data_IF_733210547279
#
_entry.id   IF_733210547279
#
_cell.length_a   1.000
_cell.length_b   1.000
_cell.length_c   1.000
_cell.angle_alpha   90.00
_cell.angle_beta   90.00
_cell.angle_gamma   90.00
#
_symmetry.space_group_name_H-M   'P 1'
#
loop_
_entity.id
_entity.type
_entity.pdbx_description
1 polymer ?
#
# COMPACT_ATOMS: atom_id res chain seq x y z
N UNK A 1 17.75 -11.74 7.85
CA UNK A 1 16.56 -10.77 8.26
C UNK A 1 17.10 -10.12 6.67
N UNK A 2 18.07 -9.96 6.00
CA UNK A 2 17.90 -10.30 4.19
C UNK A 2 17.17 -11.00 3.00
N UNK A 3 17.40 -12.84 3.63
CA UNK A 3 16.98 -13.45 2.66
C UNK A 3 14.97 -12.84 2.88
N UNK A 4 14.68 -12.99 4.26
CA UNK A 4 13.48 -12.80 4.50
C UNK A 4 12.57 -11.46 3.53
N UNK A 5 13.49 -10.34 3.24
CA UNK A 5 13.04 -9.15 2.45
C UNK A 5 13.27 -9.26 1.01
N UNK A 6 14.26 -10.52 0.60
CA UNK A 6 14.34 -10.24 -0.97
C UNK A 6 13.08 -11.10 -1.23
N UNK A 7 12.60 -12.17 -0.70
CA UNK A 7 11.30 -13.27 -0.58
C UNK A 7 10.36 -12.40 -0.25
N UNK A 8 9.86 -11.32 0.37
CA UNK A 8 8.41 -10.63 0.85
C UNK A 8 8.45 -9.59 -0.73
N UNK A 9 9.65 -8.71 -1.10
CA UNK A 9 10.14 -8.33 -2.33
C UNK A 9 9.40 -9.23 -3.50
N UNK A 10 10.13 -10.39 -3.71
CA UNK A 10 9.61 -11.45 -4.51
C UNK A 10 7.68 -11.30 -5.01
N UNK A 11 7.58 -11.92 -3.63
CA UNK A 11 5.97 -12.30 -3.49
C UNK A 11 4.98 -10.58 -3.58
N UNK A 12 5.41 -9.38 -3.25
CA UNK A 12 4.65 -8.22 -3.71
C UNK A 12 4.98 -8.04 -5.47
N UNK A 13 6.46 -8.04 -5.92
CA UNK A 13 6.50 -7.61 -7.22
C UNK A 13 5.77 -9.18 -8.15
N UNK A 14 5.64 -9.46 -8.12
CA UNK A 14 5.25 -10.92 -8.77
C UNK A 14 4.07 -11.47 -8.92
N UNK A 15 3.74 -11.67 -7.22
CA UNK A 15 2.39 -12.12 -7.00
C UNK A 15 1.23 -10.60 -6.93
N UNK A 16 1.40 -9.93 -5.62
CA UNK A 16 0.67 -8.74 -5.49
C UNK A 16 0.31 -7.68 -6.31
N UNK A 17 1.40 -7.18 -7.24
CA UNK A 17 1.30 -6.43 -7.94
C UNK A 17 0.78 -6.96 -9.48
N UNK A 18 0.68 -8.02 -9.75
CA UNK A 18 0.15 -8.62 -10.79
C UNK A 18 -1.62 -8.82 -10.37
N UNK A 19 -1.74 -9.39 -9.00
CA UNK A 19 -3.24 -9.29 -9.15
C UNK A 19 -3.92 -7.87 -8.37
N UNK A 20 -3.45 -7.15 -8.10
CA UNK A 20 -3.95 -6.06 -8.12
C UNK A 20 -4.38 -5.06 -9.33
N UNK A 21 -3.68 -5.49 -10.34
CA UNK A 21 -2.60 -4.76 -11.83
C UNK A 21 -4.15 -5.46 -12.70
N UNK A 22 -4.32 -6.56 -12.31
CA UNK A 22 -5.59 -7.43 -13.00
C UNK A 22 -6.57 -7.37 -12.06
N UNK A 23 -6.94 -7.21 -11.26
CA UNK A 23 -8.67 -6.67 -10.42
C UNK A 23 -8.11 -5.28 -11.09
N UNK A 24 -7.81 -4.34 -11.00
CA UNK A 24 -7.83 -2.52 -11.78
C UNK A 24 -8.04 -3.10 -13.12
N UNK A 25 -7.35 -3.58 -13.45
CA UNK A 25 -8.12 -4.04 -15.16
C UNK A 25 -9.58 -4.26 -15.26
N UNK A 26 -9.80 -5.56 -14.77
CA UNK A 26 -11.27 -6.07 -14.67
C UNK A 26 -12.51 -5.04 -14.17
N UNK A 27 -12.08 -4.21 -13.10
CA UNK A 27 -12.67 -3.07 -12.63
C UNK A 27 -12.74 -1.81 -13.63
N UNK A 28 -12.16 -1.92 -14.59
CA UNK A 28 -12.18 -0.18 -15.59
C UNK A 28 -12.81 -1.05 -16.65
N UNK A 29 -12.70 -2.47 -16.98
CA UNK A 29 -13.70 -2.85 -17.79
C UNK A 29 -15.33 -3.03 -17.31
N UNK A 30 -15.46 -3.48 -16.48
CA UNK A 30 -16.87 -3.36 -15.44
C UNK A 30 -17.18 -1.75 -15.68
N UNK A 31 -16.90 -0.96 -15.35
CA UNK A 31 -16.98 0.36 -15.44
C UNK A 31 -16.86 0.90 -16.89
N UNK A 32 -16.59 0.53 -17.87
CA UNK A 32 -16.72 0.79 -19.14
C UNK A 32 -18.35 0.11 -19.18
N UNK A 33 -18.23 -0.92 -19.07
CA UNK A 33 -19.57 -2.16 -19.04
C UNK A 33 -20.74 -1.37 -18.94
N UNK A 34 -20.50 -1.16 -17.78
CA UNK A 34 -21.80 0.04 -17.22
C UNK A 34 -21.88 1.59 -18.13
N UNK A 35 -21.34 2.16 -18.28
CA UNK A 35 -21.33 3.56 -19.55
C UNK A 35 -21.82 2.94 -20.29
N UNK A 36 -21.44 1.86 -21.10
CA UNK A 36 -22.75 1.37 -22.39
C UNK A 36 -23.86 1.06 -22.07
N UNK A 37 -23.50 0.14 -21.30
CA UNK A 37 -24.92 -0.30 -21.33
C UNK A 37 -26.22 1.03 -20.58
N UNK A 38 -26.04 1.83 -19.68
CA UNK A 38 -26.26 3.21 -18.58
C UNK A 38 -27.07 4.19 -20.13
N UNK A 39 -26.28 3.88 -20.89
CA UNK A 39 -25.87 5.02 -21.71
C UNK A 39 -26.98 4.58 -23.49
N UNK A 40 -26.09 3.44 -23.68
CA UNK A 40 -26.75 2.73 -25.12
C UNK A 40 -28.25 1.77 -24.89
N UNK A 41 -28.09 1.32 -23.98
CA UNK A 41 -29.61 0.45 -23.76
C UNK A 41 -30.17 0.82 -22.28
N UNK A 42 -30.23 1.98 -22.00
CA UNK A 42 -31.33 2.61 -20.79
C UNK A 42 -31.15 1.72 -19.48
N UNK A 43 -30.02 0.71 -19.43
CA UNK A 43 -30.38 0.08 -18.04
C UNK A 43 -28.98 -0.03 -17.18
N UNK A 44 -29.32 0.24 -16.03
CA UNK A 44 -28.07 -0.24 -14.90
C UNK A 44 -28.07 -1.25 -14.24
N UNK A 45 -27.17 -1.37 -13.42
CA UNK A 45 -27.50 -2.78 -12.07
C UNK A 45 -26.84 -1.80 -10.89
N UNK A 46 -27.38 -1.64 -9.65
CA UNK A 46 -26.97 -0.68 -8.56
C UNK A 46 -26.25 -1.69 -8.03
N UNK A 47 -25.73 -2.64 -8.10
CA UNK A 47 -24.95 -3.66 -7.36
C UNK A 47 -22.97 -3.53 -8.17
N UNK A 48 -23.13 -2.98 -9.38
CA UNK A 48 -21.84 -2.53 -9.83
C UNK A 48 -20.93 -1.85 -10.17
N UNK A 49 -21.80 -0.64 -9.38
CA UNK A 49 -20.83 0.22 -8.90
C UNK A 49 -20.74 0.22 -7.56
N UNK A 50 -21.28 -0.53 -6.69
CA UNK A 50 -20.60 -0.76 -5.38
C UNK A 50 -19.32 -1.61 -5.82
N UNK A 51 -19.62 -2.98 -6.79
CA UNK A 51 -18.57 -3.53 -7.36
C UNK A 51 -17.21 -2.87 -7.42
N UNK A 52 -17.48 -2.46 -8.63
CA UNK A 52 -15.90 -1.48 -9.24
C UNK A 52 -15.79 -0.41 -8.17
N UNK A 53 -15.87 -0.16 -7.40
CA UNK A 53 -15.75 0.80 -6.27
C UNK A 53 -15.32 0.24 -4.84
N UNK A 54 -15.33 -1.01 -4.51
CA UNK A 54 -15.16 -1.69 -3.45
C UNK A 54 -14.01 -2.62 -4.01
N UNK A 55 -13.87 -2.92 -5.03
CA UNK A 55 -12.60 -3.99 -5.60
C UNK A 55 -11.76 -2.98 -6.08
N UNK A 56 -11.77 -2.34 -6.58
CA UNK A 56 -11.13 -0.71 -6.85
C UNK A 56 -9.88 -0.30 -5.64
N UNK A 57 -11.06 -0.04 -4.62
CA UNK A 57 -10.26 0.34 -3.32
C UNK A 57 -9.47 -1.09 -2.66
N UNK A 58 -9.71 -2.04 -3.14
CA UNK A 58 -9.31 -3.47 -2.54
C UNK A 58 -7.81 -3.43 -3.09
N UNK A 59 -8.13 -3.17 -4.63
CA UNK A 59 -6.76 -3.62 -5.21
C UNK A 59 -5.91 -2.41 -4.98
N UNK A 60 -5.92 -0.69 -4.60
CA UNK A 60 -5.33 0.12 -4.14
C UNK A 60 -4.59 -0.15 -2.98
N UNK A 61 -5.33 -0.26 -2.33
CA UNK A 61 -5.18 -0.59 -0.90
C UNK A 61 -3.83 -1.72 -0.33
N UNK A 62 -3.82 -3.21 -1.41
CA UNK A 62 -2.94 -3.94 -1.61
C UNK A 62 -1.80 -3.42 -2.43
N UNK A 63 -1.97 -2.51 -3.33
CA UNK A 63 -0.68 -1.83 -3.91
C UNK A 63 0.04 -0.75 -3.07
N UNK A 64 -0.77 -0.24 -1.95
CA UNK A 64 0.37 0.80 -1.28
C UNK A 64 1.57 -0.05 -0.84
N UNK A 65 1.81 -0.98 -0.25
CA UNK A 65 2.87 -1.69 0.07
C UNK A 65 4.24 -1.49 -0.74
N UNK A 66 3.77 -1.66 -2.22
CA UNK A 66 4.64 -1.69 -3.09
C UNK A 66 4.93 -0.15 -3.55
N UNK A 67 3.92 0.52 -3.43
CA UNK A 67 4.09 1.79 -3.76
C UNK A 67 4.65 2.62 -2.80
N UNK A 68 4.79 2.82 -1.46
CA UNK A 68 5.26 2.84 -0.73
C UNK A 68 6.97 2.58 -0.68
N UNK A 69 6.87 1.50 -0.85
CA UNK A 69 8.35 1.15 -0.87
C UNK A 69 9.24 1.55 -2.14
N UNK A 70 8.72 2.36 -3.12
CA UNK A 70 9.08 2.87 -4.22
C UNK A 70 9.59 4.41 -4.12
N UNK A 71 8.23 4.86 -3.28
CA UNK A 71 7.70 5.99 -2.76
C UNK A 71 9.25 7.05 -1.83
N UNK A 72 9.73 5.77 -0.84
CA UNK A 72 10.43 5.98 0.02
C UNK A 72 12.11 6.35 -0.52
N UNK A 73 12.82 6.02 -1.77
CA UNK A 73 13.74 6.72 -2.54
C UNK A 73 13.65 8.16 -2.58
N UNK A 74 12.48 8.32 -3.21
CA UNK A 74 11.80 9.46 -3.59
C UNK A 74 11.72 10.68 -2.58
N UNK A 75 10.93 10.34 -1.56
CA UNK A 75 10.90 11.65 -0.44
C UNK A 75 12.16 11.93 0.01
N UNK A 76 13.41 10.58 0.08
CA UNK A 76 14.41 10.56 1.06
C UNK A 76 15.20 11.47 0.58
N UNK A 77 15.35 11.36 -1.20
CA UNK A 77 15.97 12.33 -2.04
C UNK A 77 15.79 13.91 -1.86
N UNK A 78 14.73 14.03 -1.86
CA UNK A 78 14.05 15.60 -1.76
C UNK A 78 14.50 15.98 -0.26
N UNK A 79 14.96 15.49 1.07
CA UNK A 79 14.78 15.77 2.18
C UNK A 79 15.86 15.72 2.34
N UNK A 80 17.11 14.75 1.86
CA UNK A 80 18.44 14.87 2.19
C UNK A 80 18.71 16.33 0.77
N UNK A 81 18.21 16.38 -0.31
CA UNK A 81 18.76 17.65 -0.87
C UNK A 81 18.48 19.17 -0.23
N UNK A 82 17.04 19.42 0.32
CA UNK A 82 16.46 20.15 1.01
C UNK A 82 17.62 20.32 2.21
N UNK A 83 18.19 19.50 3.29
CA UNK A 83 19.02 20.06 3.84
C UNK A 83 20.22 20.19 3.62
N UNK A 84 20.95 19.46 2.49
CA UNK A 84 22.13 19.89 1.85
C UNK A 84 22.01 21.12 1.35
N UNK A 85 20.76 21.42 0.86
CA UNK A 85 20.83 23.40 0.56
C UNK A 85 20.90 24.74 1.56
N UNK A 86 20.69 23.79 2.55
CA UNK A 86 20.30 24.85 3.84
C UNK A 86 21.40 24.60 4.74
N UNK A 87 23.14 23.71 3.92
CA UNK A 87 23.98 24.24 4.83
C UNK A 87 24.15 22.93 5.97
N UNK A 88 23.03 22.93 6.26
CA UNK A 88 22.46 22.61 7.64
C UNK A 88 22.96 20.75 8.12
N UNK A 89 24.17 20.24 9.06
CA UNK A 89 24.19 19.06 9.57
C UNK A 89 24.79 17.93 9.04
N UNK A 90 25.29 17.08 9.05
CA UNK A 90 25.96 16.03 8.93
C UNK A 90 24.82 14.70 8.57
N UNK A 91 24.90 14.25 7.38
CA UNK A 91 24.46 13.14 6.55
C UNK A 91 23.85 12.28 7.80
N UNK A 92 24.39 12.54 9.00
CA UNK A 92 23.17 11.72 10.05
C UNK A 92 22.29 11.82 10.67
N UNK A 93 22.12 13.45 10.66
CA UNK A 93 20.82 13.65 10.89
C UNK A 93 19.71 13.55 10.24
N UNK A 94 19.74 13.72 8.93
CA UNK A 94 19.24 13.32 7.50
C UNK A 94 18.55 11.99 7.87
N UNK A 95 19.49 11.14 8.07
CA UNK A 95 19.18 9.19 7.73
C UNK A 95 18.46 9.18 9.54
N UNK A 96 18.80 9.80 10.44
CA UNK A 96 17.98 9.56 11.69
C UNK A 96 16.55 10.14 11.67
N UNK A 97 16.35 11.36 10.61
CA UNK A 97 14.71 12.13 10.61
C UNK A 97 14.21 11.58 9.58
N UNK A 98 15.04 10.64 8.41
CA UNK A 98 14.03 9.24 8.00
C UNK A 98 13.64 7.87 9.29
N UNK A 99 14.17 7.60 9.16
CA UNK A 99 14.24 6.51 10.41
C UNK A 99 12.93 6.29 11.37
N UNK A 100 13.18 8.07 12.03
CA UNK A 100 12.13 8.59 12.69
C UNK A 100 10.74 8.55 11.84
N UNK A 101 10.64 9.29 10.91
CA UNK A 101 9.60 9.30 10.53
C UNK A 101 9.41 7.66 9.73
N UNK A 102 9.58 7.13 9.29
CA UNK A 102 9.16 5.26 8.77
C UNK A 102 8.72 4.62 10.30
N UNK A 103 9.64 5.23 11.37
CA UNK A 103 8.60 4.23 12.87
C UNK A 103 7.46 4.94 12.85
N UNK A 104 7.36 6.28 13.19
CA UNK A 104 6.06 6.92 13.37
C UNK A 104 5.13 6.41 12.15
N UNK A 105 5.10 6.07 10.51
CA UNK A 105 4.40 5.53 9.96
C UNK A 105 4.25 4.01 10.30
N UNK A 106 5.11 3.68 10.62
CA UNK A 106 5.23 1.91 11.00
C UNK A 106 4.00 1.97 12.16
N UNK A 107 4.46 2.57 12.91
CA UNK A 107 3.40 2.66 14.53
C UNK A 107 1.70 3.07 14.11
N UNK A 108 1.72 3.90 13.17
CA UNK A 108 0.54 4.40 12.82
C UNK A 108 -0.38 3.51 12.13
N UNK A 109 0.62 2.53 11.06
CA UNK A 109 -0.09 1.39 10.48
C UNK A 109 -0.47 -0.09 11.28
N UNK A 110 0.68 -0.22 12.46
CA UNK A 110 0.05 -1.01 12.97
C UNK A 110 -1.17 -0.75 14.38
N UNK A 111 -1.54 0.68 14.25
CA UNK A 111 -2.46 1.15 15.27
C UNK A 111 -3.78 1.09 14.17
N UNK A 112 -3.87 1.59 12.62
CA UNK A 112 -4.84 1.14 11.86
C UNK A 112 -5.30 -0.40 11.96
N UNK A 113 -4.22 -1.53 11.57
CA UNK A 113 -4.65 -2.75 11.89
C UNK A 113 -5.42 -3.22 13.47
N UNK A 114 -4.54 -2.83 14.23
CA UNK A 114 -5.22 -3.53 15.49
C UNK A 114 -6.71 -2.62 15.61
N UNK A 115 -6.85 -1.31 15.64
CA UNK A 115 -8.47 -1.00 15.67
C UNK A 115 -9.46 -1.15 14.42
N UNK A 116 -8.54 -1.95 13.21
CA UNK A 116 -9.56 -2.19 12.12
C UNK A 116 -9.64 -3.57 12.83
N UNK A 117 -9.57 -4.56 12.96
CA UNK A 117 -9.99 -6.28 13.24
C UNK A 117 -11.39 -5.88 14.07
N UNK A 118 -11.65 -5.27 14.95
CA UNK A 118 -12.76 -5.26 15.85
C UNK A 118 -13.78 -4.70 14.88
N UNK A 119 -14.05 -3.74 13.99
CA UNK A 119 -14.42 -3.43 12.83
C UNK A 119 -15.05 -4.52 11.58
N UNK A 120 -14.23 -5.29 11.90
CA UNK A 120 -14.45 -6.79 11.02
C UNK A 120 -16.05 -7.34 11.56
N UNK A 121 -15.50 -7.58 12.77
CA UNK A 121 -16.34 -8.13 13.49
C UNK A 121 -17.59 -7.87 13.87
N UNK A 122 -17.30 -6.34 14.16
CA UNK A 122 -19.04 -5.65 13.93
C UNK A 122 -19.78 -5.37 12.69
N UNK A 123 -18.83 -5.70 11.84
CA UNK A 123 -19.32 -5.60 10.33
C UNK A 123 -20.02 -7.37 9.59
N UNK A 124 -19.40 -8.50 10.61
CA UNK A 124 -19.94 -9.94 10.71
C UNK A 124 -21.39 -9.59 11.76
N UNK A 125 -21.02 -9.58 12.38
CA UNK A 125 -21.99 -9.37 13.70
C UNK A 125 -23.54 -8.52 13.33
N UNK A 126 -23.31 -7.38 12.64
CA UNK A 126 -24.53 -6.68 12.32
C UNK A 126 -24.53 -6.77 10.83
N UNK A 127 -24.34 -7.97 10.08
CA UNK A 127 -24.40 -7.87 8.61
C UNK A 127 -24.74 -6.28 7.67
N UNK A 128 -23.39 -5.41 7.92
CA UNK A 128 -23.24 -4.55 7.38
C UNK A 128 -22.75 -5.29 5.51
N UNK A 129 -23.75 -4.14 5.20
CA UNK A 129 -23.65 -3.95 3.49
C UNK A 129 -23.69 -2.75 3.03
N UNK A 130 -23.47 -3.24 1.49
CA UNK A 130 -23.12 -2.27 0.34
C UNK A 130 -24.47 -1.09 0.22
N UNK A 131 -24.46 0.48 -0.13
CA UNK A 131 -25.53 0.76 -0.39
C UNK A 131 -26.34 0.46 -1.29
N UNK A 132 -25.68 -0.80 -2.06
CA UNK A 132 -26.93 -1.27 -3.24
C UNK A 132 -27.45 -2.94 -2.60
N UNK A 133 -26.67 -2.72 -0.89
CA UNK A 133 -27.50 -3.91 -0.36
C UNK A 133 -26.82 -5.39 -0.60
N UNK A 134 -25.84 -5.15 -1.66
CA UNK A 134 -25.72 -6.41 -2.55
C UNK A 134 -24.76 -7.38 -2.53
N UNK A 135 -23.64 -6.14 -1.86
CA UNK A 135 -22.40 -6.99 -0.83
C UNK A 135 -22.11 -6.83 0.74
N UNK A 136 -21.58 -7.78 1.05
CA UNK A 136 -21.13 -7.92 2.73
C UNK A 136 -20.06 -7.06 2.72
N UNK A 137 -20.24 -5.88 3.84
CA UNK A 137 -18.76 -5.05 3.81
C UNK A 137 -17.61 -6.39 4.26
N UNK A 138 -17.68 -6.82 5.41
CA UNK A 138 -16.60 -7.39 6.05
C UNK A 138 -15.68 -7.82 4.98
N UNK A 139 -15.37 -8.92 4.01
CA UNK A 139 -14.34 -9.40 2.93
C UNK A 139 -13.66 -7.46 2.24
N UNK A 140 -14.23 -6.77 2.25
CA UNK A 140 -13.47 -5.17 1.67
C UNK A 140 -12.47 -4.68 2.58
N UNK A 141 -13.50 -4.72 4.30
CA UNK A 141 -12.45 -4.25 5.12
C UNK A 141 -11.72 -5.32 5.47
N UNK A 142 -11.55 -6.61 5.80
CA UNK A 142 -10.84 -7.22 5.56
C UNK A 142 -9.50 -7.49 4.34
N UNK A 143 -9.97 -7.32 2.90
CA UNK A 143 -8.68 -6.90 2.03
C UNK A 143 -8.32 -5.52 2.60
N UNK A 144 -8.40 -4.54 2.88
CA UNK A 144 -8.13 -2.89 3.32
C UNK A 144 -7.10 -3.67 4.42
N UNK A 145 -7.75 -4.15 5.31
CA UNK A 145 -6.52 -4.24 6.50
C UNK A 145 -5.65 -5.39 6.49
N UNK A 146 -6.16 -6.20 5.49
CA UNK A 146 -4.50 -7.02 5.11
C UNK A 146 -3.54 -5.95 4.04
N UNK A 147 -4.11 -5.03 3.14
CA UNK A 147 -3.34 -3.89 2.47
C UNK A 147 -2.35 -3.25 3.60
N UNK A 148 -2.87 -2.43 5.09
CA UNK A 148 -2.17 -1.77 5.80
C UNK A 148 -1.30 -3.14 6.16
N UNK A 149 -1.61 -3.67 6.46
CA UNK A 149 -0.44 -5.17 6.91
C UNK A 149 0.32 -5.42 6.62
N UNK A 150 0.23 -5.58 5.15
CA UNK A 150 1.26 -5.31 3.70
C UNK A 150 2.76 -4.40 4.03
N UNK A 151 1.65 -3.02 4.25
CA UNK A 151 2.58 -2.00 4.13
C UNK A 151 3.20 -1.85 5.46
N UNK A 152 2.50 -2.25 6.20
CA UNK A 152 3.56 -2.23 7.81
C UNK A 152 4.46 -3.30 7.76
N UNK A 153 4.35 -4.23 7.14
CA UNK A 153 5.51 -5.43 7.19
C UNK A 153 6.77 -4.44 6.23
N UNK A 154 5.83 -3.80 5.23
CA UNK A 154 6.99 -3.25 3.95
C UNK A 154 7.83 -1.99 5.11
N UNK A 155 7.10 -1.35 5.79
CA UNK A 155 7.73 -0.66 6.71
C UNK A 155 8.49 -0.79 7.82
N UNK A 156 8.28 -2.18 8.34
CA UNK A 156 9.55 -2.45 9.46
C UNK A 156 10.65 -3.19 9.01
N UNK A 157 10.59 -3.47 7.35
CA UNK A 157 11.87 -3.66 6.70
C UNK A 157 12.79 -2.24 6.47
N UNK A 158 12.23 -1.57 5.92
CA UNK A 158 12.03 -0.07 6.00
C UNK A 158 13.44 0.78 7.08
N UNK A 159 12.35 0.62 8.39
CA UNK A 159 12.55 1.27 9.44
C UNK A 159 14.39 0.36 9.95
N UNK A 160 14.22 -1.00 9.85
CA UNK A 160 15.29 -1.93 9.90
C UNK A 160 16.76 -1.67 9.67
N UNK A 161 16.32 -1.64 7.98
CA UNK A 161 17.47 -1.24 7.12
C UNK A 161 17.96 0.18 7.46
N UNK A 162 17.15 1.38 8.10
CA UNK A 162 17.67 2.69 8.28
C UNK A 162 18.50 2.61 9.73
N UNK A 163 18.03 1.97 10.38
CA UNK A 163 18.74 1.66 11.54
C UNK A 163 20.07 0.81 11.26
N UNK A 164 20.21 -0.12 10.57
CA UNK A 164 21.59 -0.52 10.21
C UNK A 164 22.34 0.36 9.63
N UNK A 165 22.22 0.96 8.59
CA UNK A 165 22.67 2.48 7.81
C UNK A 165 23.49 3.37 9.02
N UNK A 166 22.28 3.68 10.10
CA UNK A 166 23.20 4.55 11.66
C UNK A 166 23.87 3.87 12.08
N UNK A 167 24.43 2.75 12.30
CA UNK A 167 24.96 1.60 12.77
C UNK A 167 26.81 1.29 11.95
N UNK A 168 26.52 2.06 10.87
CA UNK A 168 27.70 1.95 9.81
C UNK A 168 27.78 0.63 9.19
N UNK A 169 26.69 -0.70 9.39
CA UNK A 169 26.44 -1.34 8.45
C UNK A 169 26.73 -1.51 7.30
N UNK A 170 26.96 -2.10 6.06
CA UNK A 170 26.76 -1.70 4.35
C UNK A 170 25.30 -2.83 4.52
N UNK A 171 24.31 -1.92 4.30
CA UNK A 171 23.44 -2.48 3.51
C UNK A 171 23.23 -2.74 2.32
N UNK A 172 23.26 -3.60 1.88
CA UNK A 172 22.89 -4.24 0.18
C UNK A 172 22.11 -2.90 -0.13
N UNK A 173 22.64 -2.13 -1.55
CA UNK A 173 21.83 -0.97 -2.25
C UNK A 173 20.86 -1.81 -3.07
N UNK A 174 19.55 -0.99 -3.19
CA UNK A 174 18.95 -1.66 -4.08
C UNK A 174 19.17 -1.70 -5.51
N UNK A 175 18.86 -2.14 -6.28
CA UNK A 175 19.40 -2.21 -7.84
C UNK A 175 18.76 -1.11 -8.55
N UNK A 176 19.46 -0.61 -8.69
CA UNK A 176 18.64 1.00 -9.29
C UNK A 176 17.64 0.15 -10.28
N UNK A 177 16.29 0.58 -10.42
CA UNK A 177 15.45 -0.46 -11.48
C UNK A 177 15.78 0.54 -12.70
N UNK A 178 16.16 2.25 -12.50
CA UNK A 178 16.42 3.16 -13.98
C UNK A 178 17.39 2.81 -15.11
N UNK A 179 18.53 1.46 -14.29
CA UNK A 179 19.18 1.08 -15.37
C UNK A 179 18.62 0.16 -16.48
N UNK A 180 17.53 -0.13 -16.75
CA UNK A 180 16.89 -0.91 -17.55
C UNK A 180 15.85 -0.26 -18.45
N UNK A 181 15.92 0.19 -19.03
CA UNK A 181 15.66 1.72 -20.00
C UNK A 181 16.51 2.37 -21.46
#
# INVERSE_FOLDING_TARGET
>A
MEKAYRIWRAFQDRFLARAAALTLLVCTLLALLEVVRRYGLGTSYEWQQDAVTLFTLAAVFQYFGIAQRRSAHLNVNLLTGALEALGAGPRRVAEFVKVLASALSLLFMIAVVYWGVPEIGDSLEYGSRSESLAFPMWPFLAALLVGFAFMAVSMFFQVWRGVQALRGRKVLDEPDEGALH
#
